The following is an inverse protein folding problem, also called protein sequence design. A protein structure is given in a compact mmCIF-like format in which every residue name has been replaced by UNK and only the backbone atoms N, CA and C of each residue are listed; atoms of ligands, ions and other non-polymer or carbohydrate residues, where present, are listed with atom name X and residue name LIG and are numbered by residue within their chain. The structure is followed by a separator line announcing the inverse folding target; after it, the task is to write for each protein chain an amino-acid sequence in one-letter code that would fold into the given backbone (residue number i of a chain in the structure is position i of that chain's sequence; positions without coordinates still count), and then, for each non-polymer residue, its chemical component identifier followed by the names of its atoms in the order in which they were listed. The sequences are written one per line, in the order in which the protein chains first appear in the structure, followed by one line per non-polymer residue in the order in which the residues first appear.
data_IF_995142106409
#
_entry.id   IF_995142106409
#
_cell.length_a   1.000
_cell.length_b   1.000
_cell.length_c   1.000
_cell.angle_alpha   90.00
_cell.angle_beta   90.00
_cell.angle_gamma   90.00
#
_symmetry.space_group_name_H-M   'P 1'
#
loop_
_entity.id
_entity.type
_entity.pdbx_description
1 polymer ?
#
# COMPACT_ATOMS: atom_id res chain seq x y z
N UNK A 1 -0.63 -1.52 17.51
CA UNK A 1 -0.32 0.06 17.56
C UNK A 1 1.03 -0.31 16.60
N UNK A 2 1.60 0.42 15.73
CA UNK A 2 2.68 0.51 15.20
C UNK A 2 2.55 1.58 15.13
N UNK A 3 3.35 2.15 13.56
CA UNK A 3 2.92 3.54 12.98
C UNK A 3 2.11 3.29 11.65
N UNK A 4 1.28 2.10 11.58
CA UNK A 4 0.40 2.20 10.89
C UNK A 4 -1.27 1.82 11.21
N UNK A 5 -2.07 2.10 11.25
CA UNK A 5 -3.48 1.72 12.06
C UNK A 5 -4.21 1.72 10.62
N UNK A 6 -4.76 0.58 10.42
CA UNK A 6 -5.64 -0.04 9.17
C UNK A 6 -7.04 -0.55 9.29
N UNK A 7 -7.91 0.32 9.15
CA UNK A 7 -9.36 0.13 9.54
C UNK A 7 -10.31 -0.78 8.48
N UNK A 8 -10.70 -1.59 8.38
CA UNK A 8 -10.79 -2.32 6.64
C UNK A 8 -12.35 -2.99 7.01
N UNK A 9 -13.37 -2.81 5.59
CA UNK A 9 -14.59 -3.21 5.63
C UNK A 9 -14.71 -3.89 3.93
N UNK A 10 -15.23 -5.08 3.84
CA UNK A 10 -15.29 -5.68 2.30
C UNK A 10 -16.43 -4.83 2.07
N UNK A 11 -16.69 -4.79 1.05
CA UNK A 11 -18.03 -3.99 0.52
C UNK A 11 -18.01 -4.52 -0.76
N UNK A 12 -18.94 -5.14 -1.15
CA UNK A 12 -19.64 -5.33 -2.91
C UNK A 12 -18.32 -5.71 -3.51
N UNK A 13 -17.46 -6.82 -3.17
CA UNK A 13 -16.43 -7.30 -4.03
C UNK A 13 -15.23 -6.10 -3.73
N UNK A 14 -14.94 -5.50 -2.89
CA UNK A 14 -14.18 -4.83 -2.42
C UNK A 14 -13.55 -4.54 -1.38
N UNK A 15 -12.25 -4.16 -1.27
CA UNK A 15 -12.06 -3.60 0.77
C UNK A 15 -11.76 -2.53 0.58
N UNK A 16 -12.83 -1.81 1.55
CA UNK A 16 -12.21 -0.53 1.97
C UNK A 16 -11.35 -0.18 3.35
N UNK A 17 -10.25 0.68 3.18
CA UNK A 17 -9.12 0.61 4.02
C UNK A 17 -9.28 2.03 4.34
N UNK A 18 -9.69 2.46 5.64
CA UNK A 18 -9.32 3.97 6.56
C UNK A 18 -7.67 3.53 7.39
N UNK A 19 -6.80 4.14 6.17
CA UNK A 19 -5.14 4.20 7.12
C UNK A 19 -4.91 5.54 7.71
N UNK A 20 -4.42 5.08 8.68
CA UNK A 20 -3.60 6.85 9.38
C UNK A 20 -1.64 6.04 9.83
N UNK A 21 -0.78 7.20 8.75
CA UNK A 21 0.60 6.76 9.28
C UNK A 21 0.73 7.68 10.59
N UNK A 22 1.68 7.31 11.69
CA UNK A 22 2.17 8.08 12.76
C UNK A 22 3.27 8.25 12.70
N UNK A 23 4.23 7.80 11.55
CA UNK A 23 5.62 7.77 11.02
C UNK A 23 5.75 7.56 9.36
N UNK A 24 6.49 8.50 9.17
CA UNK A 24 7.05 8.00 7.81
C UNK A 24 7.22 6.52 7.78
N UNK A 25 6.42 6.20 6.15
CA UNK A 25 6.26 4.80 5.69
C UNK A 25 7.03 4.26 4.37
N UNK A 26 7.70 3.48 4.34
CA UNK A 26 8.34 3.23 3.04
C UNK A 26 7.88 1.20 2.85
N UNK A 27 7.43 0.97 1.67
CA UNK A 27 7.06 0.10 1.72
C UNK A 27 7.70 -0.96 0.46
N UNK A 28 9.24 -0.16 0.43
CA UNK A 28 10.17 -1.45 -0.37
C UNK A 28 10.42 -2.34 0.24
N UNK A 29 11.05 -2.34 1.32
CA UNK A 29 11.06 -3.75 2.25
C UNK A 29 10.07 -5.06 2.17
N UNK A 30 8.91 -5.04 1.93
CA UNK A 30 7.36 -5.79 2.25
C UNK A 30 7.35 -6.09 0.67
N UNK A 31 7.69 -4.89 -0.37
CA UNK A 31 7.01 -5.56 -1.80
C UNK A 31 8.05 -6.17 -2.82
N UNK A 32 9.85 -5.80 -1.76
CA UNK A 32 10.75 -6.63 -2.47
C UNK A 32 10.09 -7.99 -2.87
N UNK A 33 9.52 -8.75 -1.32
CA UNK A 33 9.25 -10.06 -1.36
C UNK A 33 8.00 -10.49 -2.94
N UNK A 34 7.46 -9.49 -3.55
CA UNK A 34 6.82 -9.73 -4.47
C UNK A 34 7.73 -9.60 -6.07
N UNK A 35 6.86 -10.19 -6.66
CA UNK A 35 7.79 -10.23 -8.24
C UNK A 35 7.85 -8.80 -8.89
N UNK A 36 9.27 -8.78 -9.38
CA UNK A 36 9.34 -7.29 -9.99
C UNK A 36 9.35 -5.87 -8.44
N UNK A 37 9.22 -6.50 -7.40
CA UNK A 37 9.88 -5.22 -6.76
C UNK A 37 8.59 -4.04 -5.89
N UNK A 38 7.66 -4.75 -6.85
CA UNK A 38 6.30 -3.81 -6.80
C UNK A 38 4.75 -3.99 -6.53
N UNK A 39 4.04 -3.49 -5.69
CA UNK A 39 2.33 -4.04 -5.56
C UNK A 39 1.60 -4.30 -6.65
N UNK A 40 0.82 -5.47 -7.30
CA UNK A 40 0.55 -5.90 -8.46
C UNK A 40 -1.07 -5.59 -8.44
N UNK A 41 -1.53 -4.84 -6.80
CA UNK A 41 -2.47 -4.68 -6.76
C UNK A 41 -3.13 -2.97 -6.63
N UNK A 42 -4.41 -2.97 -7.90
CA UNK A 42 -5.05 -1.39 -8.21
C UNK A 42 -5.50 -1.17 -6.78
N UNK A 43 -5.87 0.10 -6.63
CA UNK A 43 -5.94 0.80 -5.64
C UNK A 43 -6.43 2.14 -5.74
N UNK A 44 -7.57 2.19 -5.75
CA UNK A 44 -8.39 3.98 -5.85
C UNK A 44 -8.61 4.70 -4.11
N UNK A 45 -8.64 6.33 -4.47
CA UNK A 45 -8.66 6.42 -3.05
C UNK A 45 -9.10 7.93 -2.77
N UNK A 46 -8.75 8.32 -1.89
CA UNK A 46 -8.49 10.05 -0.96
C UNK A 46 -7.96 10.01 0.01
N UNK A 47 -6.89 11.20 -0.12
CA UNK A 47 -6.13 11.29 0.53
C UNK A 47 -6.30 12.61 1.62
N UNK A 48 -7.17 11.96 2.54
CA UNK A 48 -7.52 13.10 4.03
C UNK A 48 -6.30 14.06 4.60
N UNK A 49 -5.51 13.79 4.76
CA UNK A 49 -4.28 14.29 5.65
C UNK A 49 -3.47 13.74 5.09
N UNK A 50 -2.13 15.05 4.92
CA UNK A 50 -0.90 14.12 4.67
C UNK A 50 -0.15 14.15 3.08
N UNK A 51 0.59 13.16 3.02
CA UNK A 51 0.83 13.42 1.75
C UNK A 51 1.72 12.10 1.32
N UNK A 52 1.94 11.36 0.09
CA UNK A 52 2.13 10.40 -0.24
C UNK A 52 2.46 10.60 -1.65
N UNK A 53 3.91 9.67 -2.22
CA UNK A 53 3.95 9.46 -3.56
C UNK A 53 4.16 7.52 -4.16
N UNK A 54 3.77 8.26 -5.05
CA UNK A 54 3.64 6.84 -5.70
C UNK A 54 5.21 6.55 -6.74
N UNK A 55 6.01 5.48 -6.62
CA UNK A 55 7.35 5.60 -7.64
C UNK A 55 7.09 4.76 -8.49
N UNK A 56 6.91 4.77 -10.02
CA UNK A 56 6.92 3.88 -10.91
C UNK A 56 8.36 3.90 -11.67
N UNK A 57 8.76 2.84 -12.32
CA UNK A 57 9.69 2.63 -12.91
C UNK A 57 10.31 4.39 -13.91
N UNK A 58 9.67 4.76 -14.42
CA UNK A 58 9.70 5.89 -15.43
C UNK A 58 9.15 7.22 -14.92
N UNK A 59 8.48 7.32 -13.43
CA UNK A 59 7.75 8.76 -13.48
C UNK A 59 7.75 8.72 -11.65
N UNK A 60 7.11 9.32 -11.32
CA UNK A 60 6.21 9.93 -9.71
C UNK A 60 5.08 10.76 -10.16
N UNK A 61 4.63 10.01 -9.04
CA UNK A 61 2.98 10.25 -8.66
C UNK A 61 3.44 11.21 -7.24
N UNK A 62 2.41 12.08 -6.73
CA UNK A 62 2.50 13.04 -5.82
C UNK A 62 1.11 13.05 -5.36
N UNK A 63 0.53 12.87 -4.24
CA UNK A 63 -1.00 13.17 -3.78
C UNK A 63 -0.61 13.68 -2.61
N UNK A 64 -1.42 14.60 -2.05
CA UNK A 64 -1.50 15.75 -0.73
C UNK A 64 -3.35 15.21 -0.71
N UNK A 65 -3.17 15.71 1.05
CA UNK A 65 -5.00 16.29 1.51
C UNK A 65 -5.60 16.46 0.09
N UNK A 66 -6.71 16.73 -0.17
CA UNK A 66 -8.32 16.78 -0.72
C UNK A 66 -7.98 15.92 -2.27
N UNK A 67 -6.44 15.03 -2.69
CA UNK A 67 -6.98 14.37 -3.85
C UNK A 67 -7.10 13.77 -3.78
N UNK A 68 -8.02 13.07 -4.77
CA UNK A 68 -8.40 11.61 -5.71
C UNK A 68 -7.36 11.02 -5.95
N UNK A 69 -6.77 9.93 -6.04
CA UNK A 69 -5.95 9.07 -6.77
C UNK A 69 -6.41 7.38 -7.47
N UNK A 70 -5.70 7.49 -8.46
CA UNK A 70 -5.42 6.10 -8.61
C UNK A 70 -3.91 5.27 -8.51
N UNK A 71 -4.02 4.21 -7.88
CA UNK A 71 -2.90 3.33 -7.60
C UNK A 71 -2.56 2.21 -8.54
N UNK A 72 -1.92 2.60 -10.25
CA UNK A 72 -2.18 1.32 -10.98
C UNK A 72 -1.44 0.27 -10.76
N UNK A 73 -1.30 -1.39 -10.91
CA UNK A 73 -0.53 -1.98 -10.41
C UNK A 73 1.12 -1.47 -10.99
N UNK A 74 2.05 -1.77 -10.09
CA UNK A 74 3.81 -1.48 -10.53
C UNK A 74 3.83 -0.46 -9.20
N UNK A 75 2.73 -0.24 -9.12
CA UNK A 75 3.39 1.26 -7.79
C UNK A 75 3.97 0.48 -6.63
N UNK A 76 4.60 1.87 -6.29
CA UNK A 76 5.25 1.80 -4.70
C UNK A 76 5.58 2.84 -3.82
N UNK A 77 4.67 2.90 -2.41
CA UNK A 77 4.15 3.73 -2.45
C UNK A 77 5.14 4.36 -1.12
N UNK A 78 5.50 5.98 -0.85
CA UNK A 78 6.02 5.95 -0.18
C UNK A 78 4.94 6.98 0.90
N UNK A 79 4.80 7.08 2.17
CA UNK A 79 4.03 7.86 2.68
C UNK A 79 4.31 8.63 4.27
N UNK A 80 4.72 10.28 4.14
CA UNK A 80 4.75 10.50 4.92
C UNK A 80 4.22 10.93 6.30
N UNK A 81 5.06 10.92 7.80
CA UNK A 81 3.79 10.92 8.85
C UNK A 81 3.05 11.74 9.35
N UNK A 82 1.71 11.19 9.43
CA UNK A 82 0.49 12.25 9.82
C UNK A 82 -0.44 11.99 7.63
N UNK A 83 -0.13 11.21 7.20
CA UNK A 83 -0.99 10.84 6.66
C UNK A 83 -2.14 9.93 6.79
N UNK A 84 -3.52 10.43 6.37
CA UNK A 84 -4.71 9.70 6.26
C UNK A 84 -5.21 9.26 5.18
N UNK A 85 -5.44 7.79 4.84
CA UNK A 85 -6.12 7.87 3.10
C UNK A 85 -7.34 6.81 3.35
N UNK A 86 -8.63 7.03 2.78
CA UNK A 86 -9.29 6.26 2.37
C UNK A 86 -9.08 5.87 1.17
N UNK A 87 -9.04 4.14 1.03
CA UNK A 87 -8.35 3.34 -0.41
C UNK A 87 -9.47 2.05 -0.05
N UNK A 88 -9.75 2.32 -1.63
CA UNK A 88 -10.74 0.74 -2.64
C UNK A 88 -9.63 -0.47 -3.10
N UNK A 89 -9.78 -1.52 -2.52
CA UNK A 89 -8.86 -2.31 -3.71
C UNK A 89 -9.50 -3.43 -4.12
N UNK A 90 -9.81 -4.02 -5.06
CA UNK A 90 -10.26 -5.14 -5.00
C UNK A 90 -10.22 -6.34 -4.34
N UNK A 91 -11.18 -7.13 -3.49
CA UNK A 91 -10.73 -7.84 -2.43
C UNK A 91 -9.98 -9.35 -2.82
N UNK A 92 -10.47 -9.51 -4.19
CA UNK A 92 -9.59 -10.73 -4.84
C UNK A 92 -8.19 -10.36 -4.92
N UNK A 93 -7.77 -9.24 -5.51
CA UNK A 93 -6.68 -8.97 -5.82
C UNK A 93 -5.63 -8.47 -4.33
N UNK A 94 -6.13 -8.14 -3.32
CA UNK A 94 -5.37 -7.22 -2.16
C UNK A 94 -4.90 -8.65 -1.76
N UNK A 95 -6.34 -9.63 -1.55
CA UNK A 95 -5.87 -10.91 -0.49
C UNK A 95 -4.67 -11.38 -1.26
N UNK A 96 -4.66 -11.70 -2.49
CA UNK A 96 -3.63 -12.36 -3.40
C UNK A 96 -2.42 -11.60 -2.93
N UNK A 97 -2.16 -10.23 -2.65
CA UNK A 97 -0.71 -9.58 -2.64
C UNK A 97 -0.47 -9.43 -1.43
N UNK A 98 -1.31 -9.78 -0.27
CA UNK A 98 -1.19 -9.68 0.96
C UNK A 98 -0.30 -11.22 1.25
N UNK A 99 -0.85 -12.03 0.68
CA UNK A 99 -0.91 -13.81 0.88
C UNK A 99 0.73 -13.45 0.18
N UNK A 100 0.82 -12.94 -0.96
CA UNK A 100 2.12 -12.97 -1.64
C UNK A 100 3.50 -12.34 -0.70
N UNK A 101 3.12 -11.18 -0.25
CA UNK A 101 3.67 -10.55 0.57
C UNK A 101 4.23 -11.42 2.00
N UNK A 102 3.11 -12.10 2.38
CA UNK A 102 3.82 -12.84 3.55
C UNK A 102 4.40 -14.09 3.49
N UNK A 103 4.27 -15.25 2.39
CA UNK A 103 4.99 -15.99 1.82
C UNK A 103 6.43 -15.65 1.61
N UNK A 104 6.46 -14.48 0.54
CA UNK A 104 8.07 -14.02 0.63
C UNK A 104 8.80 -13.46 1.47
N UNK A 105 7.90 -12.81 2.68
CA UNK A 105 8.80 -12.24 3.71
C UNK A 105 9.17 -13.37 4.27
N UNK A 106 8.55 -14.37 4.57
CA UNK A 106 8.57 -15.74 5.55
C UNK A 106 9.79 -16.91 4.86
N UNK A 107 9.82 -16.39 3.53
CA UNK A 107 10.96 -17.37 2.78
C UNK A 107 12.32 -16.29 2.98
N UNK A 108 12.42 -15.04 2.55
CA UNK A 108 13.35 -14.44 2.99
C UNK A 108 14.00 -14.56 4.41
N UNK A 109 13.18 -14.96 5.53
CA UNK A 109 13.27 -14.98 6.94
C UNK A 109 14.27 -16.35 6.97
N UNK A 110 13.46 -17.30 6.23
CA UNK A 110 13.87 -18.95 6.44
C UNK A 110 15.34 -18.89 5.85
N UNK A 111 15.42 -18.30 4.70
CA UNK A 111 16.83 -18.18 4.18
C UNK A 111 17.84 -17.23 4.86
N UNK A 112 17.64 -16.37 5.75
CA UNK A 112 18.77 -15.79 6.53
C UNK A 112 19.03 -16.86 7.96
N UNK A 113 18.63 -17.75 8.07
CA UNK A 113 18.58 -18.63 9.29
C UNK A 113 19.62 -20.04 9.03
#
# INVERSE_FOLDING_TARGET
MGPVTDRREDLGGYTVNFVSFAADADLDGPLQALPGGACPCPHWGYVIAGRMRFVFDDHEEVYEAGDAFYQPPGHRPYVDAGTELLQFSPTDKLDETERAMAEGMSRQQGAGS
#
